data_IF_079946497167
#
_entry.id   IF_079946497167
#
_cell.length_a   1.000
_cell.length_b   1.000
_cell.length_c   1.000
_cell.angle_alpha   90.00
_cell.angle_beta   90.00
_cell.angle_gamma   90.00
#
_symmetry.space_group_name_H-M   'P 1'
#
loop_
_entity.id
_entity.type
_entity.pdbx_description
1 polymer ?
#
# COMPACT_ATOMS: atom_id res chain seq x y z
N UNK A 1 -15.09 4.45 0.74
CA UNK A 1 -14.70 2.77 0.23
C UNK A 1 -14.54 2.03 1.31
N UNK A 2 -15.24 0.94 1.03
CA UNK A 2 -15.47 -0.23 1.80
C UNK A 2 -13.46 -0.74 2.72
N UNK A 3 -13.55 -0.77 3.78
CA UNK A 3 -12.00 -0.96 4.36
C UNK A 3 -11.58 -2.51 4.11
N UNK A 4 -10.29 -2.31 3.34
CA UNK A 4 -9.95 -4.38 3.26
C UNK A 4 -9.64 -4.73 4.24
N UNK A 5 -9.68 -6.17 4.57
CA UNK A 5 -9.11 -6.97 5.53
C UNK A 5 -7.43 -7.36 5.01
N UNK A 6 -6.95 -7.17 6.57
CA UNK A 6 -5.34 -7.52 6.67
C UNK A 6 -5.49 -8.96 6.13
N UNK A 7 -4.14 -9.18 5.19
CA UNK A 7 -4.35 -10.60 4.72
C UNK A 7 -2.83 -10.79 5.15
N UNK A 8 -2.52 -11.89 6.21
CA UNK A 8 -1.39 -12.50 6.52
C UNK A 8 -1.00 -13.46 7.51
N UNK A 9 -0.30 -13.42 8.19
CA UNK A 9 -0.63 -14.20 9.70
C UNK A 9 -0.64 -14.31 10.98
N UNK A 10 -1.85 -14.89 11.32
CA UNK A 10 -2.46 -14.71 12.76
C UNK A 10 -1.67 -15.29 14.03
N UNK A 11 -2.06 -14.39 14.66
CA UNK A 11 -1.26 -14.20 16.28
C UNK A 11 -2.03 -15.81 16.98
N UNK A 12 -3.58 -16.25 17.05
CA UNK A 12 -3.14 -17.36 17.10
C UNK A 12 -3.86 -18.25 16.15
N UNK A 13 -3.88 -19.82 15.63
CA UNK A 13 -4.21 -20.61 15.10
C UNK A 13 -5.79 -20.57 14.92
N UNK A 14 -6.26 -19.94 16.14
CA UNK A 14 -7.67 -20.02 15.91
C UNK A 14 -8.53 -18.98 15.20
N UNK A 15 -7.92 -17.93 14.93
CA UNK A 15 -8.88 -16.70 14.20
C UNK A 15 -8.67 -16.86 12.81
N UNK A 16 -9.76 -16.20 12.22
CA UNK A 16 -9.92 -16.26 10.90
C UNK A 16 -10.19 -15.04 10.48
N UNK A 17 -10.29 -14.83 9.00
CA UNK A 17 -11.03 -13.60 8.54
C UNK A 17 -12.02 -12.83 8.94
N UNK A 18 -12.86 -13.66 9.33
CA UNK A 18 -14.21 -13.62 9.77
C UNK A 18 -14.14 -12.68 11.50
N UNK A 19 -13.05 -12.76 12.08
CA UNK A 19 -12.70 -12.30 13.34
C UNK A 19 -12.16 -10.91 13.10
N UNK A 20 -11.80 -10.66 11.91
CA UNK A 20 -10.96 -9.04 11.88
C UNK A 20 -12.05 -8.14 11.69
N UNK A 21 -11.44 -7.16 11.89
CA UNK A 21 -12.22 -5.85 11.68
C UNK A 21 -11.44 -5.44 9.92
N UNK A 22 -12.70 -4.44 8.77
CA UNK A 22 -11.44 -3.94 8.35
C UNK A 22 -10.10 -2.79 8.66
N UNK A 23 -9.67 -2.90 7.75
CA UNK A 23 -8.19 -2.13 8.00
C UNK A 23 -8.29 -0.56 7.48
N UNK A 24 -8.04 -0.02 8.57
CA UNK A 24 -8.75 1.60 8.21
C UNK A 24 -7.20 2.26 8.01
N UNK A 25 -6.12 1.48 8.10
CA UNK A 25 -4.45 2.42 7.29
C UNK A 25 -4.48 3.66 8.14
N UNK A 26 -3.83 3.55 9.30
CA UNK A 26 -3.00 4.27 9.85
C UNK A 26 -1.90 4.41 9.36
N UNK A 27 -1.06 3.34 8.60
CA UNK A 27 0.46 3.47 8.03
C UNK A 27 0.19 4.16 6.61
N UNK A 28 -1.35 4.56 5.81
CA UNK A 28 -0.89 4.98 4.22
C UNK A 28 0.25 5.80 4.24
N UNK A 29 0.36 7.01 5.13
CA UNK A 29 1.29 8.01 4.55
C UNK A 29 2.62 7.39 4.46
N UNK A 30 3.34 6.51 5.10
CA UNK A 30 4.00 5.95 5.37
C UNK A 30 4.52 5.14 3.49
N UNK A 31 2.99 4.58 3.66
CA UNK A 31 3.32 3.55 2.26
C UNK A 31 3.16 4.61 0.90
N UNK A 32 2.71 5.95 0.90
CA UNK A 32 2.65 6.81 -0.25
C UNK A 32 4.33 7.13 0.28
N UNK A 33 4.87 7.74 1.28
CA UNK A 33 6.19 7.65 0.88
C UNK A 33 7.16 6.80 0.28
N UNK A 34 6.66 5.42 0.45
CA UNK A 34 7.51 4.26 -0.29
C UNK A 34 7.84 3.17 0.91
N UNK A 35 7.70 3.62 1.96
CA UNK A 35 7.69 2.75 3.47
C UNK A 35 7.04 1.79 3.16
N UNK A 36 7.20 0.21 3.76
CA UNK A 36 6.57 -0.59 4.40
C UNK A 36 5.97 -1.61 2.74
N UNK A 37 4.58 -2.00 2.75
CA UNK A 37 4.33 -2.66 1.23
C UNK A 37 4.90 -2.49 -0.01
N UNK A 38 5.05 -0.79 -0.18
CA UNK A 38 5.70 -0.69 -1.05
C UNK A 38 7.11 -0.99 -1.30
N UNK A 39 7.72 -1.09 -0.75
CA UNK A 39 9.00 -1.45 -0.26
C UNK A 39 9.28 -2.88 0.19
N UNK A 40 8.58 -3.74 0.17
CA UNK A 40 8.73 -5.24 0.45
C UNK A 40 9.96 -5.99 0.67
N UNK A 41 11.13 -5.77 -0.58
CA UNK A 41 12.09 -6.05 -0.87
C UNK A 41 13.41 -5.88 -0.07
N UNK A 42 13.25 -4.64 0.51
CA UNK A 42 13.50 -4.06 1.74
C UNK A 42 13.56 -4.63 2.91
N UNK A 43 12.77 -5.37 3.23
CA UNK A 43 12.61 -5.81 4.72
C UNK A 43 12.48 -7.21 4.64
N UNK A 44 13.52 -8.27 5.25
CA UNK A 44 13.45 -9.31 4.85
C UNK A 44 12.73 -9.80 6.11
N UNK A 45 12.95 -9.69 7.15
CA UNK A 45 12.09 -9.72 8.60
C UNK A 45 10.50 -9.47 8.14
N UNK A 46 10.20 -8.63 7.65
CA UNK A 46 8.82 -8.41 6.92
C UNK A 46 8.29 -9.38 6.14
N UNK A 47 8.88 -10.38 5.63
CA UNK A 47 8.32 -11.74 4.69
C UNK A 47 8.15 -12.58 5.39
N UNK A 48 8.63 -12.19 6.90
CA UNK A 48 8.33 -13.82 7.62
C UNK A 48 7.05 -13.18 8.19
N UNK A 49 7.18 -11.87 8.44
CA UNK A 49 5.38 -11.37 9.19
C UNK A 49 4.24 -11.68 8.54
N UNK A 50 4.60 -11.39 6.98
CA UNK A 50 3.54 -11.17 6.18
C UNK A 50 3.25 -13.01 5.50
N UNK A 51 3.86 -13.93 5.93
CA UNK A 51 4.38 -14.76 4.89
C UNK A 51 4.47 -15.04 3.44
N UNK A 52 5.09 -14.22 3.24
CA UNK A 52 5.35 -13.42 1.77
C UNK A 52 6.89 -14.25 1.44
N UNK A 53 7.03 -15.04 0.36
CA UNK A 53 8.86 -14.88 -0.38
C UNK A 53 9.23 -13.97 -1.01
N UNK A 54 10.66 -13.56 -1.04
CA UNK A 54 11.66 -12.88 -1.47
C UNK A 54 10.55 -12.18 -3.13
N UNK A 55 10.61 -13.69 -3.64
CA UNK A 55 9.81 -13.31 -5.49
C UNK A 55 8.83 -12.58 -5.32
N UNK A 56 7.91 -12.90 -4.36
CA UNK A 56 6.32 -12.33 -4.29
C UNK A 56 6.73 -10.57 -4.16
N UNK A 57 7.87 -10.46 -3.12
CA UNK A 57 8.49 -9.21 -2.46
C UNK A 57 8.78 -7.77 -3.52
N UNK A 58 9.99 -8.56 -4.51
CA UNK A 58 10.40 -7.96 -4.95
C UNK A 58 9.70 -7.35 -6.31
N UNK A 59 8.33 -8.73 -6.64
CA UNK A 59 7.09 -8.38 -7.31
C UNK A 59 6.59 -7.54 -7.05
N UNK A 60 6.02 -7.11 -5.62
CA UNK A 60 5.54 -6.61 -4.69
C UNK A 60 6.07 -4.59 -5.53
N UNK A 61 7.34 -5.00 -4.85
CA UNK A 61 8.25 -3.64 -5.14
C UNK A 61 8.39 -3.02 -6.82
N UNK A 62 8.41 -3.91 -7.55
CA UNK A 62 8.15 -3.49 -9.06
C UNK A 62 7.25 -2.81 -9.70
N UNK A 63 5.89 -3.22 -8.81
CA UNK A 63 4.66 -3.08 -9.22
C UNK A 63 4.60 -1.47 -8.96
N UNK A 64 4.86 -1.45 -7.21
CA UNK A 64 4.95 -0.53 -6.20
C UNK A 64 5.94 1.18 -7.31
N UNK A 65 6.95 0.54 -7.47
CA UNK A 65 7.39 1.30 -8.40
C UNK A 65 7.09 1.81 -9.88
N UNK A 66 6.30 0.95 -10.81
CA UNK A 66 5.22 1.36 -11.40
C UNK A 66 4.15 2.33 -11.29
N UNK A 67 3.73 2.60 -9.96
CA UNK A 67 2.53 3.93 -9.80
C UNK A 67 3.52 4.80 -8.62
N UNK A 68 5.02 5.00 -8.71
CA UNK A 68 5.38 5.99 -8.13
C UNK A 68 5.62 6.67 -9.08
N UNK A 69 6.18 8.25 -8.85
CA UNK A 69 6.57 9.16 -9.41
C UNK A 69 7.85 9.11 -9.36
N UNK A 70 8.54 8.29 -8.35
CA UNK A 70 10.51 7.96 -8.70
C UNK A 70 10.79 7.47 -7.87
N UNK A 71 12.33 7.16 -7.63
CA UNK A 71 12.39 6.39 -6.35
C UNK A 71 13.65 7.43 -5.51
N UNK A 72 14.10 6.63 -4.30
CA UNK A 72 14.92 7.69 -3.25
C UNK A 72 15.67 7.55 -3.59
N UNK A 73 16.82 8.57 -3.67
CA UNK A 73 17.95 8.55 -4.45
C UNK A 73 19.06 8.27 -2.62
N UNK A 74 18.33 8.43 -1.49
CA UNK A 74 19.60 8.12 -0.45
C UNK A 74 18.98 6.98 0.44
N UNK A 75 17.92 6.39 -0.33
CA UNK A 75 17.99 5.04 0.16
C UNK A 75 18.06 3.95 -0.38
N UNK A 76 18.83 3.23 -0.65
CA UNK A 76 19.45 2.17 -1.88
C UNK A 76 19.23 0.97 -1.49
N UNK A 77 18.61 -0.37 -2.00
CA UNK A 77 18.20 -1.24 -1.68
C UNK A 77 19.31 -2.31 -2.18
N UNK A 78 20.59 -2.46 -0.97
CA UNK A 78 21.64 -3.41 -1.50
C UNK A 78 21.61 -4.35 -2.84
N UNK A 79 20.59 -4.98 -1.85
CA UNK A 79 19.84 -6.64 -2.61
C UNK A 79 19.11 -6.57 -3.82
N UNK A 80 18.39 -5.30 -4.38
CA UNK A 80 17.63 -4.74 -5.45
C UNK A 80 18.45 -3.70 -6.09
N UNK A 81 19.92 -4.27 -6.69
CA UNK A 81 20.54 -3.33 -7.38
C UNK A 81 20.88 -1.98 -7.17
N UNK A 82 20.70 -1.59 -5.74
CA UNK A 82 21.09 -0.61 -5.09
C UNK A 82 20.03 0.44 -5.77
N UNK A 83 19.08 0.30 -6.65
CA UNK A 83 18.07 1.04 -6.13
C UNK A 83 16.78 1.00 -5.42
N UNK A 84 16.48 2.79 -5.40
CA UNK A 84 16.04 3.22 -4.24
C UNK A 84 14.79 2.88 -4.11
N UNK A 85 13.75 3.09 -2.83
CA UNK A 85 12.37 3.19 -2.53
C UNK A 85 11.80 3.69 -3.45
N UNK A 86 10.79 2.98 -4.00
CA UNK A 86 9.34 3.60 -4.64
C UNK A 86 8.83 5.10 -3.64
N UNK A 87 8.58 6.24 -4.87
CA UNK A 87 8.26 7.05 -3.80
C UNK A 87 7.20 8.16 -4.56
N UNK A 88 6.21 9.18 -3.63
CA UNK A 88 5.34 9.43 -4.46
C UNK A 88 3.88 8.42 -5.50
N UNK A 89 3.10 8.32 -4.69
CA UNK A 89 2.13 7.12 -5.39
C UNK A 89 1.04 8.16 -6.28
N UNK A 90 1.63 7.77 -7.51
CA UNK A 90 0.63 8.87 -8.13
C UNK A 90 -0.53 8.04 -9.23
N UNK A 91 -1.77 8.58 -8.64
CA UNK A 91 -3.26 8.08 -8.36
C UNK A 91 -3.75 7.82 -10.36
N UNK A 92 -3.07 8.53 -11.08
CA UNK A 92 -3.08 8.51 -12.63
C UNK A 92 -2.73 6.87 -12.64
N UNK A 93 -1.24 6.78 -12.62
CA UNK A 93 -0.69 5.56 -12.95
C UNK A 93 -1.68 4.27 -12.31
N UNK A 94 -1.80 4.11 -10.41
CA UNK A 94 -2.40 3.32 -10.08
C UNK A 94 -3.87 2.66 -10.90
N UNK A 95 -4.93 3.95 -11.26
CA UNK A 95 -5.88 3.52 -12.32
C UNK A 95 -5.64 3.24 -13.48
N UNK A 96 -4.77 3.85 -13.95
CA UNK A 96 -4.66 3.67 -15.61
C UNK A 96 -4.01 2.10 -16.00
N UNK A 97 -2.71 1.77 -15.04
CA UNK A 97 -2.22 0.63 -14.94
C UNK A 97 -3.30 -0.55 -14.53
N UNK A 98 -3.77 -0.38 -13.35
CA UNK A 98 -5.08 -1.16 -12.32
C UNK A 98 -3.55 -1.66 -11.69
N UNK A 99 -2.68 -1.63 -11.15
CA UNK A 99 -2.10 -2.11 -10.19
C UNK A 99 -2.64 -1.40 -8.61
N UNK A 100 -2.90 -1.84 -8.12
CA UNK A 100 -3.39 -1.50 -6.95
C UNK A 100 -2.02 -1.38 -5.72
N UNK A 101 -1.54 -0.37 -4.99
CA UNK A 101 -0.81 -0.30 -3.92
C UNK A 101 -0.99 -1.14 -2.75
N UNK A 102 0.21 -1.14 -2.28
CA UNK A 102 -0.42 -2.22 -0.79
C UNK A 102 0.38 -1.50 0.49
N UNK A 103 -0.66 -1.87 1.38
CA UNK A 103 -0.24 -1.60 2.82
C UNK A 103 -0.59 -2.60 3.38
N UNK A 104 0.26 -2.33 4.54
CA UNK A 104 0.89 -3.29 5.52
C UNK A 104 0.32 -2.68 7.11
N UNK A 105 0.27 -3.46 8.23
CA UNK A 105 -0.53 -3.53 9.28
C UNK A 105 -0.97 -4.68 9.98
N UNK A 106 -0.78 -4.30 10.85
CA UNK A 106 -1.84 -5.63 12.04
C UNK A 106 -3.23 -5.55 11.50
N UNK A 107 -3.77 -6.42 12.06
CA UNK A 107 -4.97 -6.83 12.01
C UNK A 107 -5.96 -6.56 12.76
N UNK A 108 -6.66 -5.96 13.07
CA UNK A 108 -7.82 -6.02 14.37
C UNK A 108 -8.96 -6.85 14.34
N UNK A 109 -8.76 -7.27 15.93
CA UNK A 109 -10.11 -8.12 15.81
C UNK A 109 -11.40 -7.66 16.60
N UNK A 110 -12.80 -7.78 15.58
CA UNK A 110 -14.03 -7.69 16.46
C UNK A 110 -14.24 -7.03 17.62
N UNK A 111 -13.79 -8.21 18.53
CA UNK A 111 -13.92 -8.38 19.98
C UNK A 111 -12.15 -7.31 20.68
N UNK A 112 -11.99 -6.97 20.17
CA UNK A 112 -10.57 -5.82 20.20
C UNK A 112 -9.09 -6.41 20.64
N UNK A 113 -8.50 -5.65 20.08
CA UNK A 113 -6.86 -6.16 20.25
C UNK A 113 -6.39 -6.21 18.90
N UNK A 114 -4.98 -7.25 19.38
CA UNK A 114 -4.77 -7.70 17.49
C UNK A 114 -4.81 -8.93 17.52
N UNK A 115 -5.47 -9.17 16.14
CA UNK A 115 -5.50 -10.45 15.85
C UNK A 115 -4.06 -11.26 14.74
N UNK A 116 -3.22 -10.37 14.32
CA UNK A 116 -2.41 -10.93 13.27
C UNK A 116 -1.44 -9.52 12.65
N UNK A 117 -0.45 -9.76 11.47
CA UNK A 117 -0.01 -9.14 10.60
C UNK A 117 -0.03 -9.13 9.60
N UNK A 118 0.33 -8.58 8.15
CA UNK A 118 -0.37 -8.55 7.38
C UNK A 118 -0.10 -7.52 5.95
N UNK A 119 -0.80 -7.61 5.04
CA UNK A 119 -0.61 -6.38 3.84
C UNK A 119 -2.63 -6.58 3.62
N UNK A 120 -2.69 -5.65 2.62
CA UNK A 120 -3.94 -5.12 2.13
C UNK A 120 -3.57 -4.88 0.75
N UNK A 121 -4.31 -4.72 -0.03
CA UNK A 121 -4.81 -3.86 -1.51
C UNK A 121 -5.41 -2.38 -1.18
N UNK A 122 -4.87 -1.53 -1.48
CA UNK A 122 -5.87 -0.49 -1.20
C UNK A 122 -6.77 -0.10 -2.32
N UNK A 123 -7.99 0.08 -1.88
CA UNK A 123 -9.34 -0.05 -2.87
C UNK A 123 -9.01 1.05 -4.28
N UNK A 124 -8.72 0.50 -5.61
CA UNK A 124 -8.88 1.32 -6.78
C UNK A 124 -9.87 2.72 -6.74
N UNK A 125 -11.30 2.62 -5.64
CA UNK A 125 -12.22 3.41 -5.89
C UNK A 125 -11.77 4.69 -4.97
N UNK A 126 -10.32 4.43 -4.28
CA UNK A 126 -9.96 5.68 -3.45
C UNK A 126 -9.36 6.71 -4.47
N UNK A 127 -8.57 5.80 -5.09
CA UNK A 127 -7.78 6.62 -6.49
C UNK A 127 -8.64 7.05 -7.33
N UNK A 128 -10.28 6.69 -7.68
CA UNK A 128 -10.55 7.40 -8.65
C UNK A 128 -11.32 8.51 -8.15
N UNK A 129 -11.58 8.56 -7.10
CA UNK A 129 -12.37 9.31 -6.42
C UNK A 129 -11.61 10.78 -6.15
N UNK A 130 -10.24 10.58 -5.75
CA UNK A 130 -9.33 11.66 -5.73
C UNK A 130 -9.26 12.26 -7.10
N UNK A 131 -8.94 11.30 -8.22
CA UNK A 131 -8.78 12.11 -9.73
C UNK A 131 -9.97 12.73 -9.82
N UNK A 132 -11.22 12.43 -9.64
CA UNK A 132 -12.61 13.12 -9.95
C UNK A 132 -12.54 14.32 -9.00
N UNK A 133 -12.17 14.34 -7.83
CA UNK A 133 -11.93 15.55 -6.89
C UNK A 133 -11.23 16.78 -7.66
N UNK A 134 -9.70 15.81 -7.88
CA UNK A 134 -8.77 17.22 -8.52
C UNK A 134 -9.54 17.80 -9.61
N UNK A 135 -10.09 16.70 -10.77
CA UNK A 135 -10.60 17.68 -11.92
C UNK A 135 -11.62 18.61 -11.73
N UNK A 136 -12.51 18.13 -11.09
CA UNK A 136 -13.67 18.99 -10.35
C UNK A 136 -13.40 20.64 -10.27
N UNK A 137 -11.91 20.14 -9.11
CA UNK A 137 -11.55 21.75 -8.75
C UNK A 137 -10.83 22.42 -9.62
N UNK A 138 -9.71 21.72 -10.60
CA UNK A 138 -9.14 22.06 -11.60
C UNK A 138 -10.17 22.99 -13.25
N UNK A 139 -11.22 22.42 -12.85
CA UNK A 139 -12.25 22.98 -13.73
C UNK A 139 -12.90 23.93 -13.07
N UNK A 140 -13.51 24.15 -12.00
CA UNK A 140 -13.70 25.37 -11.06
C UNK A 140 -12.63 26.29 -10.99
N UNK A 141 -11.61 26.16 -10.88
CA UNK A 141 -10.25 27.22 -10.96
C UNK A 141 -10.12 28.15 -12.23
N UNK A 142 -10.54 27.08 -13.65
CA UNK A 142 -10.21 27.99 -14.79
C UNK A 142 -11.32 28.84 -15.23
N UNK A 143 -12.31 28.15 -15.00
CA UNK A 143 -13.66 29.17 -14.77
C UNK A 143 -13.22 30.77 -13.86
N UNK A 144 -12.76 30.67 -12.83
CA UNK A 144 -12.45 32.00 -12.20
C UNK A 144 -11.48 32.61 -12.83
N UNK A 145 -10.36 32.16 -13.55
CA UNK A 145 -9.41 33.01 -14.26
C UNK A 145 -9.82 33.53 -15.60
N UNK A 146 -11.11 33.11 -15.98
CA UNK A 146 -11.59 33.37 -17.33
C UNK A 146 -12.71 34.67 -17.31
#
# INVERSE_FOLDING_TARGET
TKAPVIQGTFLNPSYTEADLLGYLGDSCVTEVYGLGGMSAIAGPAYLRMTGSTIAEARSRTEKARAVSLGEHTFAPIPWDDFRGFPVGLDARRVVGLNILPISHGGSALKKGGQGGAGAAELPVDCFKDALRAIHKEALAWAEQEG
#
